data_IF_679984173418
#
_entry.id   IF_679984173418
#
_cell.length_a   1.000
_cell.length_b   1.000
_cell.length_c   1.000
_cell.angle_alpha   90.00
_cell.angle_beta   90.00
_cell.angle_gamma   90.00
#
_symmetry.space_group_name_H-M   'P 1'
#
loop_
_entity.id
_entity.type
_entity.pdbx_description
1 polymer ?
#
# COMPACT_ATOMS: atom_id res chain seq x y z
N UNK A 1 -6.61 -42.17 58.74
CA UNK A 1 -6.16 -42.41 57.05
C UNK A 1 -6.46 -40.74 56.71
N UNK A 2 -5.25 -39.59 56.62
CA UNK A 2 -6.16 -38.72 55.81
C UNK A 2 -5.58 -38.55 54.38
N UNK A 3 -6.31 -38.28 53.56
CA UNK A 3 -6.44 -38.10 52.05
C UNK A 3 -5.58 -36.58 51.86
N UNK A 4 -4.44 -36.92 51.41
CA UNK A 4 -4.15 -35.05 51.07
C UNK A 4 -4.29 -34.94 49.78
N UNK A 5 -5.29 -34.07 49.02
CA UNK A 5 -5.82 -33.81 47.74
C UNK A 5 -4.53 -33.27 47.23
N UNK A 6 -4.11 -33.49 46.27
CA UNK A 6 -2.82 -32.54 45.74
C UNK A 6 -3.62 -31.81 44.65
N UNK A 7 -3.65 -30.44 44.79
CA UNK A 7 -3.89 -29.85 43.94
C UNK A 7 -2.97 -29.16 42.95
N UNK A 8 -2.87 -30.02 41.58
CA UNK A 8 -1.84 -29.37 40.54
C UNK A 8 -2.47 -27.85 39.88
N UNK A 9 -1.63 -27.19 40.11
CA UNK A 9 -1.48 -25.38 39.50
C UNK A 9 -1.25 -25.40 38.54
N UNK A 10 -1.76 -25.59 37.34
CA UNK A 10 -0.95 -25.78 36.08
C UNK A 10 -0.86 -24.13 35.80
N UNK A 11 0.47 -23.41 35.68
CA UNK A 11 0.19 -22.32 35.17
C UNK A 11 0.38 -22.15 33.80
N UNK A 12 -0.95 -21.48 33.10
CA UNK A 12 -0.98 -21.20 31.91
C UNK A 12 -0.33 -20.08 31.09
N UNK A 13 1.27 -20.11 31.08
CA UNK A 13 1.84 -18.96 30.55
C UNK A 13 1.30 -18.64 29.19
N UNK A 14 0.28 -17.78 29.45
CA UNK A 14 -0.26 -16.84 27.88
C UNK A 14 1.31 -15.93 27.63
N UNK A 15 2.09 -16.24 26.66
CA UNK A 15 2.98 -15.52 25.99
C UNK A 15 2.23 -14.53 25.10
N UNK A 16 2.31 -13.34 25.42
CA UNK A 16 1.73 -12.41 24.58
C UNK A 16 2.51 -12.52 23.27
N UNK A 17 1.70 -12.74 22.51
CA UNK A 17 2.34 -12.54 20.69
C UNK A 17 2.46 -10.96 20.54
N UNK A 18 3.24 -10.50 20.29
CA UNK A 18 3.49 -9.03 20.05
C UNK A 18 3.38 -9.36 18.23
N UNK A 19 1.79 -8.86 18.05
CA UNK A 19 2.02 -8.84 16.48
C UNK A 19 2.43 -7.20 16.28
N UNK A 20 4.09 -7.44 15.88
CA UNK A 20 4.34 -6.44 15.00
C UNK A 20 3.61 -5.63 14.14
N UNK A 21 2.83 -4.68 14.03
CA UNK A 21 1.96 -4.50 13.04
C UNK A 21 3.05 -3.50 12.30
N UNK A 22 3.15 -3.92 10.92
CA UNK A 22 3.77 -2.63 9.99
C UNK A 22 3.06 -1.67 10.09
N UNK A 23 3.71 -0.12 10.40
CA UNK A 23 3.22 1.28 10.66
C UNK A 23 4.08 1.57 9.72
N UNK A 24 3.33 2.84 8.94
CA UNK A 24 3.70 4.01 7.92
C UNK A 24 3.79 4.90 8.52
N UNK A 25 4.78 5.99 8.64
CA UNK A 25 4.44 7.27 9.39
C UNK A 25 3.52 7.14 10.56
N UNK A 26 3.45 6.55 10.88
CA UNK A 26 1.92 6.01 12.24
C UNK A 26 1.09 5.64 11.48
N UNK A 27 0.76 5.40 10.41
CA UNK A 27 -0.81 4.15 10.19
C UNK A 27 -0.27 2.83 9.97
N UNK A 28 -1.19 2.30 10.57
CA UNK A 28 -1.01 0.59 10.84
C UNK A 28 -2.17 0.13 9.54
N UNK A 29 -1.69 -0.92 8.90
CA UNK A 29 -2.80 -1.40 7.81
C UNK A 29 -3.46 -2.27 8.99
N UNK A 30 -3.29 -2.61 10.09
CA UNK A 30 -4.15 -3.71 10.83
C UNK A 30 -5.81 -2.75 11.21
N UNK A 31 -5.38 -1.59 11.69
CA UNK A 31 -6.77 -0.20 11.53
C UNK A 31 -7.24 -0.63 10.56
N UNK A 32 -6.88 -0.93 9.56
CA UNK A 32 -7.88 -0.58 8.14
C UNK A 32 -8.37 -1.98 7.57
N UNK A 33 -7.98 -2.95 8.58
CA UNK A 33 -8.37 -4.06 8.34
C UNK A 33 -9.92 -4.16 7.13
N UNK A 34 -9.36 -5.61 6.30
CA UNK A 34 -10.72 -6.16 6.23
C UNK A 34 -10.58 -7.30 5.90
N UNK A 35 -11.49 -8.38 5.65
CA UNK A 35 -11.25 -9.62 5.53
C UNK A 35 -11.37 -10.02 3.87
N UNK A 36 -10.71 -10.94 3.59
CA UNK A 36 -10.35 -11.35 2.33
C UNK A 36 -11.35 -11.77 1.94
N UNK A 37 -11.85 -12.06 0.75
CA UNK A 37 -12.63 -12.77 0.04
C UNK A 37 -11.94 -13.76 -0.53
N UNK A 38 -12.93 -15.00 -0.24
CA UNK A 38 -12.51 -16.54 -1.13
C UNK A 38 -13.06 -16.16 -2.35
N UNK A 39 -11.98 -16.10 -3.24
CA UNK A 39 -12.38 -16.11 -4.30
C UNK A 39 -12.63 -17.57 -5.57
N UNK A 40 -13.59 -17.59 -5.63
CA UNK A 40 -13.69 -18.86 -7.17
C UNK A 40 -13.60 -18.60 -8.57
N UNK A 41 -14.11 -17.15 -8.79
CA UNK A 41 -13.43 -16.73 -10.02
C UNK A 41 -13.83 -15.04 -10.00
N UNK A 42 -12.79 -14.75 -11.29
CA UNK A 42 -12.97 -12.84 -11.36
C UNK A 42 -14.41 -13.24 -12.55
N UNK A 43 -15.23 -11.54 -12.00
CA UNK A 43 -16.49 -11.05 -13.42
C UNK A 43 -15.29 -10.20 -14.03
N UNK A 44 -15.95 -10.38 -15.40
CA UNK A 44 -15.45 -9.43 -16.73
C UNK A 44 -15.53 -8.24 -16.52
N UNK A 45 -14.73 -7.65 -17.31
CA UNK A 45 -13.78 -6.36 -16.98
C UNK A 45 -15.10 -5.87 -17.85
N UNK A 46 -15.68 -4.62 -16.62
CA UNK A 46 -16.87 -3.64 -17.01
C UNK A 46 -15.93 -2.19 -17.56
N UNK A 47 -15.65 -1.61 -18.46
CA UNK A 47 -14.46 -0.14 -18.90
C UNK A 47 -15.98 0.76 -18.79
N UNK A 48 -17.66 0.54 -18.69
CA UNK A 48 -18.57 1.27 -18.63
C UNK A 48 -18.51 2.32 -16.96
N UNK A 49 -18.00 1.73 -16.03
CA UNK A 49 -18.02 1.59 -14.78
C UNK A 49 -17.07 2.63 -14.88
N UNK A 50 -15.80 2.88 -15.46
CA UNK A 50 -14.91 3.96 -15.61
C UNK A 50 -14.83 4.43 -17.37
N UNK A 51 -15.26 5.43 -17.95
CA UNK A 51 -14.66 5.71 -19.48
C UNK A 51 -13.46 5.93 -19.81
N UNK A 52 -12.49 6.52 -18.64
CA UNK A 52 -11.50 7.12 -19.06
C UNK A 52 -10.39 5.73 -18.88
N UNK A 53 -10.79 5.09 -18.07
CA UNK A 53 -10.00 3.48 -17.70
C UNK A 53 -9.98 2.54 -19.39
N UNK A 54 -10.79 3.06 -20.80
CA UNK A 54 -10.87 3.06 -22.02
C UNK A 54 -9.27 3.14 -22.48
N UNK A 55 -8.91 4.38 -22.67
CA UNK A 55 -7.27 5.02 -22.91
C UNK A 55 -6.53 3.70 -22.20
N UNK A 56 -6.69 2.85 -21.26
CA UNK A 56 -5.20 2.14 -20.99
C UNK A 56 -6.15 0.28 -21.05
N UNK A 57 -6.93 0.41 -21.74
CA UNK A 57 -8.02 -0.90 -21.99
C UNK A 57 -6.80 -2.10 -22.15
N UNK A 58 -5.57 -1.85 -22.82
CA UNK A 58 -4.41 -3.43 -23.06
C UNK A 58 -4.09 -3.53 -21.49
N UNK A 59 -3.59 -2.25 -21.00
CA UNK A 59 -2.80 -2.61 -19.84
C UNK A 59 -3.76 -3.17 -19.09
N UNK A 60 -4.78 -2.65 -18.42
CA UNK A 60 -5.93 -3.03 -17.71
C UNK A 60 -6.26 -4.60 -17.64
N UNK A 61 -6.45 -4.81 -19.21
CA UNK A 61 -6.78 -6.14 -19.31
C UNK A 61 -5.71 -7.17 -19.19
N UNK A 62 -4.84 -7.04 -19.65
CA UNK A 62 -3.51 -8.17 -18.86
C UNK A 62 -3.12 -7.55 -17.87
N UNK A 63 -3.22 -6.51 -17.01
CA UNK A 63 -3.09 -6.61 -15.50
C UNK A 63 -3.98 -7.48 -15.13
N UNK A 64 -5.15 -7.35 -15.16
CA UNK A 64 -6.44 -8.77 -14.19
C UNK A 64 -6.41 -9.74 -14.52
N UNK A 65 -5.92 -10.08 -16.40
CA UNK A 65 -5.68 -11.18 -15.90
C UNK A 65 -4.82 -12.13 -15.10
N UNK A 66 -3.60 -11.56 -15.88
CA UNK A 66 -2.28 -11.92 -14.87
C UNK A 66 -2.51 -11.87 -13.04
N UNK A 67 -3.04 -10.47 -12.61
CA UNK A 67 -2.81 -10.34 -11.14
C UNK A 67 -3.86 -10.77 -10.36
N UNK A 68 -3.31 -11.02 -8.70
CA UNK A 68 -4.02 -11.51 -7.78
C UNK A 68 -4.88 -10.54 -7.24
N UNK A 69 -5.44 -11.08 -6.36
CA UNK A 69 -6.21 -9.99 -5.18
C UNK A 69 -4.90 -9.24 -4.34
N UNK A 70 -4.75 -8.19 -4.17
CA UNK A 70 -3.58 -7.44 -3.61
C UNK A 70 -3.59 -6.00 -2.86
N UNK A 71 -5.21 -5.98 -3.08
CA UNK A 71 -5.54 -4.47 -2.33
C UNK A 71 -6.76 -4.77 -1.85
N UNK A 72 -7.28 -4.11 -0.33
CA UNK A 72 -8.89 -3.89 -0.24
C UNK A 72 -9.84 -5.24 0.03
N UNK A 73 -9.32 -6.51 -0.09
CA UNK A 73 -10.08 -7.90 0.02
C UNK A 73 -10.37 -8.47 -1.24
N UNK A 74 -11.05 -7.48 -2.17
CA UNK A 74 -11.68 -7.46 -3.72
C UNK A 74 -10.50 -7.02 -4.46
N UNK A 75 -9.63 -6.16 -4.84
CA UNK A 75 -9.23 -5.36 -5.66
C UNK A 75 -8.36 -6.18 -6.12
N UNK A 76 -7.93 -6.13 -7.60
CA UNK A 76 -6.56 -6.20 -7.93
C UNK A 76 -6.30 -4.84 -8.67
N UNK A 77 -4.82 -4.80 -8.27
CA UNK A 77 -3.77 -3.17 -8.51
C UNK A 77 -3.55 -3.42 -9.94
N UNK A 78 -3.62 -2.31 -10.73
CA UNK A 78 -2.63 -2.37 -11.79
C UNK A 78 -1.89 -1.30 -11.91
N UNK A 79 -0.76 -1.09 -11.72
CA UNK A 79 0.16 0.55 -11.92
C UNK A 79 0.90 0.43 -13.06
N UNK A 80 0.89 1.44 -13.56
CA UNK A 80 1.95 2.08 -14.67
C UNK A 80 2.40 2.97 -14.81
N UNK A 81 3.78 2.96 -15.46
CA UNK A 81 4.33 4.63 -15.92
C UNK A 81 3.57 5.40 -16.80
N UNK A 82 3.53 6.43 -16.65
CA UNK A 82 2.58 7.42 -17.30
C UNK A 82 3.62 8.50 -18.12
N UNK A 83 4.68 8.04 -17.79
CA UNK A 83 6.16 9.63 -18.35
C UNK A 83 7.33 9.31 -17.38
N UNK A 84 8.03 10.34 -17.31
CA UNK A 84 9.09 10.05 -16.83
C UNK A 84 8.92 10.87 -15.48
N UNK A 85 9.49 9.40 -14.14
CA UNK A 85 8.88 9.95 -12.85
C UNK A 85 7.15 9.68 -12.77
N UNK A 86 6.76 9.47 -13.51
CA UNK A 86 5.30 9.59 -13.01
C UNK A 86 4.50 8.13 -13.36
N UNK A 87 3.84 7.99 -12.32
CA UNK A 87 2.89 6.83 -12.31
C UNK A 87 1.37 6.67 -12.02
N UNK A 88 0.68 6.48 -12.26
CA UNK A 88 -0.56 6.01 -12.74
C UNK A 88 -1.41 4.82 -12.66
N UNK A 89 -2.56 4.52 -12.35
CA UNK A 89 -2.91 3.10 -11.88
C UNK A 89 -4.77 3.06 -11.90
N UNK A 90 -5.17 2.03 -12.06
CA UNK A 90 -6.51 1.58 -11.53
C UNK A 90 -6.57 -0.12 -10.51
N UNK A 91 -7.50 -0.10 -9.79
CA UNK A 91 -7.90 -0.88 -9.47
C UNK A 91 -9.36 -1.26 -10.01
N UNK A 92 -9.45 -3.30 -10.10
CA UNK A 92 -10.86 -3.92 -10.27
C UNK A 92 -11.27 -4.62 -9.06
N UNK A 93 -12.39 -4.48 -9.04
CA UNK A 93 -13.28 -5.28 -8.24
C UNK A 93 -13.50 -6.14 -8.86
N UNK A 94 -13.10 -7.90 -8.37
CA UNK A 94 -13.34 -8.71 -9.42
C UNK A 94 -14.99 -9.42 -8.70
N UNK A 95 -15.24 -8.89 -7.95
CA UNK A 95 -17.00 -9.38 -7.82
C UNK A 95 -17.88 -9.02 -8.89
N UNK A 96 -17.45 -7.72 -9.35
CA UNK A 96 -18.57 -6.89 -10.79
C UNK A 96 -17.52 -6.95 -11.78
N UNK A 97 -16.08 -7.00 -11.72
CA UNK A 97 -15.09 -6.24 -13.01
C UNK A 97 -15.39 -4.67 -12.47
N UNK A 98 -16.08 -4.05 -11.82
CA UNK A 98 -15.62 -2.24 -12.02
C UNK A 98 -14.54 -2.17 -12.22
N UNK A 99 -13.77 -1.01 -12.49
CA UNK A 99 -13.09 -0.39 -12.70
C UNK A 99 -12.82 0.84 -11.72
N UNK A 100 -11.61 1.19 -10.96
CA UNK A 100 -12.18 1.98 -10.03
C UNK A 100 -10.21 3.30 -10.11
N UNK A 101 -10.39 4.32 -10.24
CA UNK A 101 -8.84 5.26 -9.85
C UNK A 101 -8.35 4.85 -8.98
N UNK A 102 -6.73 4.54 -9.13
CA UNK A 102 -5.89 5.19 -7.69
C UNK A 102 -5.54 6.52 -7.44
N UNK A 103 -5.50 6.73 -6.37
CA UNK A 103 -4.95 8.08 -5.93
C UNK A 103 -3.40 8.01 -6.30
N UNK A 104 -3.36 7.83 -7.66
CA UNK A 104 -1.99 8.54 -8.47
C UNK A 104 -2.14 9.40 -9.60
N UNK A 105 -1.44 9.77 -10.73
CA UNK A 105 -1.23 10.86 -11.33
C UNK A 105 -0.29 11.83 -11.85
N UNK A 106 -0.43 12.47 -12.37
CA UNK A 106 0.69 13.73 -12.67
C UNK A 106 1.42 14.46 -11.12
N UNK A 107 0.49 14.48 -10.43
CA UNK A 107 0.93 14.77 -9.00
C UNK A 107 2.15 13.82 -8.42
N UNK A 108 1.41 12.89 -8.71
CA UNK A 108 2.86 11.94 -8.25
C UNK A 108 4.45 11.56 -9.00
N UNK A 109 5.33 12.76 -8.94
CA UNK A 109 6.30 12.29 -9.71
C UNK A 109 7.01 11.67 -8.64
N UNK A 110 7.38 10.53 -9.36
CA UNK A 110 8.50 9.54 -9.05
C UNK A 110 10.01 10.11 -9.35
N UNK A 111 9.96 11.16 -8.80
CA UNK A 111 11.17 11.83 -8.60
C UNK A 111 12.38 11.00 -7.57
N UNK A 112 12.82 9.94 -7.82
CA UNK A 112 13.26 9.05 -6.85
C UNK A 112 14.74 9.51 -5.62
N UNK A 113 13.85 9.63 -4.91
CA UNK A 113 15.13 9.48 -3.92
C UNK A 113 15.62 8.06 -4.06
N UNK A 114 16.92 8.27 -4.75
CA UNK A 114 17.89 7.10 -4.90
C UNK A 114 18.06 6.32 -3.35
N UNK A 115 17.97 5.35 -3.26
CA UNK A 115 18.40 4.25 -2.31
C UNK A 115 19.62 3.51 -2.83
N UNK A 116 21.22 4.37 -2.36
CA UNK A 116 21.87 3.39 -2.39
C UNK A 116 22.81 2.20 -1.66
N UNK A 117 21.63 1.71 -1.01
CA UNK A 117 21.51 0.46 -0.68
C UNK A 117 20.34 -0.58 -1.24
N UNK A 118 21.24 -1.07 -1.78
CA UNK A 118 20.51 -2.74 -2.85
C UNK A 118 19.63 -3.22 -1.80
N UNK A 119 19.78 -3.13 -0.58
CA UNK A 119 18.77 -3.66 0.79
C UNK A 119 17.81 -3.15 1.27
N UNK A 120 17.87 -1.80 0.89
CA UNK A 120 16.41 -0.77 1.32
C UNK A 120 15.42 -1.44 0.20
N UNK A 121 14.93 -2.75 0.20
CA UNK A 121 14.02 -2.69 -0.77
C UNK A 121 12.60 -2.10 -0.23
N UNK A 122 12.52 -1.29 0.86
CA UNK A 122 11.24 -0.56 1.16
C UNK A 122 11.20 0.76 0.24
N UNK A 123 10.74 0.63 -0.73
CA UNK A 123 10.50 1.54 -1.74
C UNK A 123 9.16 2.57 -1.07
N UNK A 124 9.66 3.21 -0.13
CA UNK A 124 7.99 3.73 0.79
C UNK A 124 6.89 4.19 -0.01
N UNK A 125 7.36 4.26 -1.31
CA UNK A 125 6.29 5.43 -2.30
C UNK A 125 4.73 4.92 -2.69
N UNK A 126 5.06 3.47 -2.59
CA UNK A 126 3.41 2.97 -2.70
C UNK A 126 3.55 1.71 -1.60
N UNK A 127 2.65 2.12 -0.91
CA UNK A 127 2.18 1.05 0.16
C UNK A 127 0.75 0.61 0.32
N UNK A 128 0.54 -0.62 0.16
CA UNK A 128 -0.79 -1.39 0.52
C UNK A 128 -1.11 -2.64 0.85
N UNK A 129 -1.84 -2.84 0.80
CA UNK A 129 -2.01 -4.58 0.92
C UNK A 129 -3.15 -4.97 0.82
N UNK A 130 -3.56 -6.58 0.71
CA UNK A 130 -4.63 -7.08 0.15
C UNK A 130 -5.47 -7.48 1.14
N UNK A 131 -5.28 -7.35 2.18
CA UNK A 131 -6.21 -7.39 4.11
C UNK A 131 -6.35 -6.16 4.34
N UNK A 132 -6.19 -4.94 3.70
CA UNK A 132 -6.67 -3.26 4.29
C UNK A 132 -6.77 -2.72 3.36
N UNK A 133 -7.58 -1.75 3.59
CA UNK A 133 -8.11 -0.60 2.85
C UNK A 133 -7.46 0.50 2.61
N UNK A 134 -6.13 0.78 3.58
CA UNK A 134 -4.87 2.01 3.51
C UNK A 134 -4.02 1.30 1.95
N UNK A 135 -4.07 2.63 1.48
CA UNK A 135 -3.25 3.05 0.90
C UNK A 135 -2.60 4.42 0.82
N UNK A 136 -0.81 3.91 1.07
CA UNK A 136 -0.34 5.35 1.08
C UNK A 136 0.50 5.50 -0.04
N UNK A 137 1.06 6.38 -0.17
CA UNK A 137 1.55 6.88 -1.09
C UNK A 137 2.90 7.85 -0.99
N UNK A 138 3.89 8.03 -1.62
CA UNK A 138 5.08 9.36 -1.11
C UNK A 138 5.67 9.57 -2.45
N UNK A 139 5.74 10.95 -2.21
CA UNK A 139 6.90 11.80 -3.74
C UNK A 139 7.97 12.36 -2.65
N UNK A 140 8.95 11.84 -3.44
CA UNK A 140 10.14 12.21 -2.91
C UNK A 140 11.13 13.08 -3.34
N UNK A 141 11.70 14.31 -2.90
CA UNK A 141 12.66 15.07 -4.00
C UNK A 141 14.01 14.86 -2.51
N UNK A 142 15.03 15.41 -3.42
CA UNK A 142 16.36 15.15 -3.01
C UNK A 142 17.36 15.98 -3.73
N UNK A 143 18.29 17.17 -2.46
CA UNK A 143 19.13 17.84 -2.83
C UNK A 143 20.00 17.65 -2.17
N UNK A 144 21.23 18.15 -2.80
CA UNK A 144 22.29 17.83 -2.22
C UNK A 144 22.63 19.01 -0.86
N UNK A 145 23.52 18.68 -0.05
CA UNK A 145 23.95 19.78 0.72
C UNK A 145 25.17 20.35 0.41
N UNK A 146 25.15 21.61 0.14
CA UNK A 146 26.36 22.32 -0.30
C UNK A 146 27.60 21.95 0.67
N UNK A 147 29.37 21.44 0.07
CA UNK A 147 29.92 21.05 0.57
C UNK A 147 30.06 20.22 1.56
N UNK A 148 29.12 18.99 1.69
CA UNK A 148 29.11 18.01 2.26
C UNK A 148 28.74 16.53 1.18
N UNK A 149 29.08 15.55 1.83
CA UNK A 149 28.72 13.83 1.18
C UNK A 149 27.67 14.08 1.41
N UNK A 150 26.53 14.77 1.65
CA UNK A 150 25.03 14.59 2.48
C UNK A 150 24.04 15.05 1.07
N UNK A 151 22.97 14.46 1.23
CA UNK A 151 21.52 14.79 0.71
C UNK A 151 20.35 15.07 1.78
N UNK A 152 19.46 16.30 1.32
CA UNK A 152 18.31 16.33 2.66
C UNK A 152 17.49 15.77 1.45
N UNK A 153 16.41 14.51 2.28
CA UNK A 153 15.26 13.61 0.98
C UNK A 153 14.34 14.51 2.10
N UNK A 154 13.59 14.97 1.07
CA UNK A 154 11.89 15.57 1.32
C UNK A 154 11.00 14.63 1.06
N UNK A 155 10.02 13.72 1.74
CA UNK A 155 9.08 12.95 1.91
C UNK A 155 8.52 13.57 1.86
N UNK A 156 6.65 13.55 1.18
CA UNK A 156 5.85 13.85 1.08
C UNK A 156 4.67 12.61 0.95
N UNK A 157 4.18 12.32 2.17
CA UNK A 157 3.27 11.14 1.83
C UNK A 157 1.40 11.23 2.04
N UNK A 158 1.14 10.66 1.53
CA UNK A 158 -0.41 10.95 0.81
C UNK A 158 -1.32 9.33 1.52
N UNK A 159 -1.84 9.83 2.73
CA UNK A 159 -2.30 8.90 3.67
C UNK A 159 -4.03 8.42 3.34
N UNK A 160 -4.05 7.59 1.92
CA UNK A 160 -5.34 7.71 1.33
C UNK A 160 -6.06 6.21 2.25
N UNK A 161 -7.67 6.30 2.32
CA UNK A 161 -8.33 4.77 2.78
C UNK A 161 -9.59 5.25 1.66
N UNK A 162 -9.74 3.62 1.20
CA UNK A 162 -10.68 3.21 0.47
C UNK A 162 -12.10 3.08 1.05
N UNK A 163 -12.80 4.22 0.73
CA UNK A 163 -14.11 4.15 1.37
C UNK A 163 -15.06 3.09 0.11
N UNK A 164 -15.41 2.10 0.83
CA UNK A 164 -16.60 0.87 0.10
C UNK A 164 -17.98 1.41 -0.34
N UNK A 165 -18.23 2.17 0.44
CA UNK A 165 -19.52 2.97 0.39
C UNK A 165 -19.96 3.70 -0.82
N UNK A 166 -18.86 4.61 -0.49
CA UNK A 166 -18.88 6.28 -1.56
C UNK A 166 -17.96 5.44 -2.90
N UNK A 167 -17.33 4.46 -2.95
CA UNK A 167 -16.37 3.93 -3.81
C UNK A 167 -15.45 4.50 -4.07
N UNK A 168 -14.56 5.42 -3.88
CA UNK A 168 -13.99 6.32 -3.67
C UNK A 168 -12.67 6.22 -3.12
N UNK A 169 -11.06 6.74 -2.70
CA UNK A 169 -10.20 6.84 -2.21
C UNK A 169 -11.10 8.25 -0.72
N UNK A 170 -10.94 8.23 0.21
CA UNK A 170 -11.00 9.37 1.29
C UNK A 170 -9.58 9.65 1.42
N UNK A 171 -8.87 10.85 1.45
CA UNK A 171 -7.60 11.61 1.38
C UNK A 171 -8.00 11.93 2.92
N UNK A 172 -7.04 11.13 4.37
CA UNK A 172 -6.80 11.37 5.14
C UNK A 172 -5.88 12.45 6.09
N UNK A 173 -4.76 12.44 5.44
CA UNK A 173 -3.64 13.22 5.58
C UNK A 173 -2.74 13.04 4.85
N UNK A 174 -1.96 14.89 4.85
CA UNK A 174 -0.66 14.55 4.10
C UNK A 174 0.56 14.56 5.11
N UNK A 175 1.22 14.24 5.30
CA UNK A 175 2.24 13.98 6.21
C UNK A 175 4.17 14.15 5.27
N UNK A 176 4.55 15.28 5.69
CA UNK A 176 6.15 15.76 5.66
C UNK A 176 7.35 15.16 6.54
N UNK A 177 7.94 14.32 6.00
CA UNK A 177 9.24 14.21 6.31
C UNK A 177 10.40 14.50 5.65
N UNK A 178 11.59 15.24 6.43
CA UNK A 178 12.66 15.23 6.22
C UNK A 178 13.32 14.63 6.73
N UNK A 179 14.87 13.88 6.44
CA UNK A 179 15.89 13.30 5.95
C UNK A 179 17.09 13.91 5.62
N UNK A 180 18.42 13.43 5.91
CA UNK A 180 19.38 13.57 6.02
C UNK A 180 20.80 12.31 5.65
N UNK A 181 20.74 11.98 4.54
CA UNK A 181 21.27 11.06 4.35
C UNK A 181 22.70 11.68 3.60
N UNK A 182 23.94 10.15 4.15
CA UNK A 182 25.27 10.03 3.62
C UNK A 182 25.33 9.46 2.48
N UNK A 183 26.08 10.08 1.12
CA UNK A 183 26.52 9.29 0.18
C UNK A 183 27.47 8.70 0.27
N UNK A 184 27.66 7.48 0.21
CA UNK A 184 28.49 6.62 0.51
C UNK A 184 29.31 6.06 -1.03
N UNK A 185 30.27 6.56 -1.42
CA UNK A 185 30.63 6.54 -2.99
C UNK A 185 30.49 4.89 -3.27
#
# INVERSE_FOLDING_TARGET
MKNKLLIIITLFNLTAIEINAQTIVGYSFEKYKIEKYAISKKEKLNFQSNPEAKNFKTRITEGYKQGKVDFGGYYITIIWGCGTGCINGAMVDIRDGKIYDLPLGEEFYYAGCFSNNENEQNDDSLNYKDSSRLFITAICSENEIENTNKVKQEKLYFINVWNEQKKKFDLLKKIERTFTKTITE
#
